data_IF_396455209766
#
_entry.id   IF_396455209766
#
_cell.length_a   1.000
_cell.length_b   1.000
_cell.length_c   1.000
_cell.angle_alpha   90.00
_cell.angle_beta   90.00
_cell.angle_gamma   90.00
#
_symmetry.space_group_name_H-M   'P 1'
#
loop_
_entity.id
_entity.type
_entity.pdbx_description
1 polymer ?
#
# COMPACT_ATOMS: atom_id res chain seq x y z
N UNK A 1 10.15 11.71 -24.23
CA UNK A 1 11.06 11.17 -25.18
C UNK A 1 11.69 12.48 -25.94
N UNK A 2 11.26 13.32 -26.83
CA UNK A 2 11.50 14.11 -27.98
C UNK A 2 11.74 16.08 -27.30
N UNK A 3 11.98 15.42 -26.12
CA UNK A 3 12.39 16.97 -25.25
C UNK A 3 13.76 17.33 -25.04
N UNK A 4 14.51 18.05 -25.09
CA UNK A 4 15.67 18.13 -24.75
C UNK A 4 16.36 17.74 -23.01
N UNK A 5 15.20 18.37 -21.83
CA UNK A 5 15.87 17.81 -20.69
C UNK A 5 14.71 16.87 -20.37
N UNK A 6 15.05 15.27 -20.84
CA UNK A 6 14.29 14.29 -20.23
C UNK A 6 15.08 13.05 -19.94
N UNK A 7 14.64 12.17 -18.86
CA UNK A 7 15.00 11.19 -18.69
C UNK A 7 14.93 9.99 -18.73
N UNK A 8 13.65 10.30 -20.08
CA UNK A 8 12.91 8.62 -20.30
C UNK A 8 13.65 7.78 -21.21
N UNK A 9 14.57 8.26 -21.94
CA UNK A 9 15.67 7.44 -22.59
C UNK A 9 16.86 6.25 -21.89
N UNK A 10 17.43 6.86 -21.20
CA UNK A 10 17.75 6.55 -20.06
C UNK A 10 17.00 5.67 -19.01
N UNK A 11 16.18 6.16 -18.35
CA UNK A 11 15.52 5.53 -17.48
C UNK A 11 14.99 4.04 -18.14
N UNK A 12 14.51 4.15 -19.54
CA UNK A 12 13.63 3.09 -20.65
C UNK A 12 15.00 1.70 -20.91
N UNK A 13 16.30 2.37 -21.76
CA UNK A 13 17.63 1.43 -21.41
C UNK A 13 17.93 0.85 -20.62
N UNK A 14 18.07 1.46 -19.33
CA UNK A 14 18.38 0.74 -17.87
C UNK A 14 17.16 -0.26 -17.46
N UNK A 15 16.35 0.36 -17.67
CA UNK A 15 14.97 -0.74 -17.30
C UNK A 15 14.95 -2.24 -18.03
N UNK A 16 15.48 -1.72 -19.47
CA UNK A 16 15.13 -3.39 -20.16
C UNK A 16 16.30 -3.73 -20.22
N UNK A 17 17.74 -3.45 -19.58
CA UNK A 17 18.95 -3.74 -19.12
C UNK A 17 18.96 -4.89 -17.85
N UNK A 18 17.88 -4.02 -17.19
CA UNK A 18 17.77 -5.01 -15.81
C UNK A 18 17.06 -6.18 -15.80
N UNK A 19 15.37 -5.64 -16.43
CA UNK A 19 14.65 -6.89 -17.23
C UNK A 19 15.01 -7.86 -17.88
N UNK A 20 16.36 -7.88 -18.51
CA UNK A 20 16.94 -8.94 -19.32
C UNK A 20 17.96 -9.46 -18.21
N UNK A 21 18.74 -9.11 -17.35
CA UNK A 21 20.00 -9.84 -17.13
C UNK A 21 19.33 -10.53 -15.85
N UNK A 22 18.00 -11.50 -16.02
CA UNK A 22 17.87 -12.55 -15.12
C UNK A 22 18.05 -12.91 -13.74
N UNK A 23 18.23 -11.39 -13.33
CA UNK A 23 18.44 -11.07 -11.89
C UNK A 23 17.11 -10.66 -11.32
N UNK A 24 16.28 -9.70 -11.40
CA UNK A 24 15.53 -9.21 -11.36
C UNK A 24 13.58 -10.35 -11.19
N UNK A 25 13.63 -11.10 -10.01
CA UNK A 25 11.35 -11.68 -10.68
C UNK A 25 10.82 -11.40 -9.86
N UNK A 26 10.82 -9.84 -9.67
CA UNK A 26 9.66 -9.32 -9.03
C UNK A 26 9.24 -7.91 -9.91
N UNK A 27 8.32 -7.36 -9.93
CA UNK A 27 7.60 -6.03 -10.56
C UNK A 27 8.05 -5.24 -9.82
N UNK A 28 8.69 -4.12 -10.67
CA UNK A 28 9.89 -3.49 -10.34
C UNK A 28 9.26 -1.92 -11.03
N UNK A 29 9.70 -0.68 -10.48
CA UNK A 29 9.84 0.72 -11.03
C UNK A 29 11.22 1.01 -11.16
N UNK A 30 11.83 1.41 -12.06
CA UNK A 30 13.39 1.99 -11.95
C UNK A 30 13.31 3.39 -12.48
N UNK A 31 13.96 3.92 -11.96
CA UNK A 31 13.53 5.98 -12.07
C UNK A 31 15.30 6.32 -11.43
N UNK A 32 15.57 7.14 -12.21
CA UNK A 32 16.75 8.25 -11.90
C UNK A 32 17.63 6.89 -11.01
N UNK A 33 18.64 6.11 -11.62
CA UNK A 33 19.47 5.34 -11.17
C UNK A 33 19.12 4.19 -9.77
N UNK A 34 18.04 3.92 -10.04
CA UNK A 34 17.21 3.55 -8.72
C UNK A 34 16.32 2.55 -9.33
N UNK A 35 16.68 1.12 -8.64
CA UNK A 35 15.40 -0.05 -9.03
C UNK A 35 14.89 -0.02 -7.51
N UNK A 36 13.28 0.10 -7.48
CA UNK A 36 12.47 -0.16 -6.92
C UNK A 36 11.58 -0.96 -6.46
N UNK A 37 11.11 -1.69 -5.40
CA UNK A 37 10.14 -2.92 -6.02
C UNK A 37 8.83 -2.27 -5.92
N UNK A 38 7.68 -2.07 -6.84
CA UNK A 38 6.86 -1.68 -7.74
C UNK A 38 5.91 -1.34 -6.19
N UNK A 39 5.69 -2.06 -5.62
CA UNK A 39 4.52 -2.68 -4.54
C UNK A 39 4.67 -1.33 -3.24
N UNK A 40 6.08 -1.38 -3.15
CA UNK A 40 6.67 -0.23 -1.95
C UNK A 40 6.97 0.98 -2.19
N UNK A 41 7.15 1.59 -3.57
CA UNK A 41 7.11 2.80 -4.28
C UNK A 41 5.90 3.12 -3.89
N UNK A 42 6.18 4.94 -3.96
CA UNK A 42 5.13 5.97 -4.04
C UNK A 42 5.86 7.53 -5.28
N UNK A 43 5.12 7.74 -5.57
CA UNK A 43 5.53 9.16 -6.55
C UNK A 43 5.38 10.16 -5.25
N UNK A 44 6.89 10.78 -4.87
CA UNK A 44 6.68 12.02 -4.36
C UNK A 44 7.38 13.15 -4.42
N UNK A 45 7.74 13.35 -6.04
CA UNK A 45 7.78 14.42 -6.59
C UNK A 45 6.99 14.67 -8.09
N UNK A 46 6.69 15.69 -8.63
CA UNK A 46 6.21 16.00 -9.80
C UNK A 46 7.49 16.75 -10.85
N UNK A 47 8.38 17.98 -10.04
CA UNK A 47 9.22 18.41 -10.66
C UNK A 47 10.68 18.25 -10.86
N UNK A 48 11.05 17.36 -9.91
CA UNK A 48 12.66 16.44 -9.92
C UNK A 48 12.43 15.42 -10.30
N UNK A 49 14.02 15.00 -10.88
CA UNK A 49 14.42 13.85 -11.47
C UNK A 49 13.91 12.70 -10.34
N UNK A 50 14.32 13.04 -9.17
CA UNK A 50 14.37 12.10 -8.02
C UNK A 50 12.56 12.09 -7.34
N UNK A 51 11.67 11.20 -8.12
CA UNK A 51 10.40 11.99 -8.38
C UNK A 51 9.89 10.39 -7.50
N UNK A 52 10.67 9.69 -6.82
CA UNK A 52 9.94 8.22 -7.09
C UNK A 52 10.69 7.96 -5.01
N UNK A 53 10.14 7.55 -4.43
CA UNK A 53 10.54 6.76 -3.17
C UNK A 53 10.29 5.53 -2.88
N UNK A 54 10.84 4.67 -2.02
CA UNK A 54 10.22 3.50 -1.24
C UNK A 54 10.65 3.40 0.49
N UNK A 55 9.53 4.46 0.47
CA UNK A 55 9.70 4.73 2.25
C UNK A 55 10.02 3.77 3.51
N UNK A 56 9.76 2.90 3.43
CA UNK A 56 9.83 1.74 4.14
C UNK A 56 10.14 0.39 3.64
N UNK A 57 10.66 0.59 2.49
CA UNK A 57 11.70 -1.03 1.70
C UNK A 57 12.50 -0.52 1.13
N UNK A 58 14.05 -1.21 1.02
CA UNK A 58 15.06 -0.96 0.52
C UNK A 58 14.98 -0.83 -0.77
N UNK A 59 15.91 -0.38 -1.60
CA UNK A 59 16.17 -0.11 -3.11
C UNK A 59 16.53 -1.56 -3.27
N UNK A 60 16.24 -2.09 -4.35
CA UNK A 60 16.54 -3.28 -5.13
C UNK A 60 17.91 -3.27 -5.84
N UNK A 61 18.70 -2.25 -6.62
CA UNK A 61 19.24 -1.82 -7.51
C UNK A 61 19.88 -0.30 -7.10
N UNK A 62 21.19 -0.22 -7.42
CA UNK A 62 21.45 1.14 -7.58
C UNK A 62 22.36 0.81 -9.11
N UNK A 63 22.11 1.54 -10.19
CA UNK A 63 23.25 2.04 -11.81
C UNK A 63 23.67 3.49 -11.09
N UNK A 64 25.02 2.68 -12.07
CA UNK A 64 26.14 3.47 -12.10
C UNK A 64 26.63 3.27 -13.27
N UNK A 65 28.27 2.87 -13.38
CA UNK A 65 29.03 2.68 -14.45
C UNK A 65 28.70 1.06 -14.77
N UNK A 66 28.09 0.44 -13.25
CA UNK A 66 27.87 -1.03 -13.01
C UNK A 66 26.64 -1.28 -12.54
N UNK A 67 25.64 -1.80 -12.75
CA UNK A 67 24.44 -2.54 -11.82
C UNK A 67 24.72 -3.18 -10.62
N UNK A 68 24.03 -2.50 -9.51
CA UNK A 68 24.73 -3.15 -7.99
C UNK A 68 23.44 -3.43 -7.41
N UNK A 69 23.51 -4.74 -7.28
CA UNK A 69 22.25 -5.46 -6.85
C UNK A 69 22.27 -5.39 -5.24
N UNK A 70 21.27 -5.40 -4.63
CA UNK A 70 20.97 -5.54 -3.39
C UNK A 70 20.33 -6.81 -2.89
N UNK A 71 20.81 -7.56 -1.57
CA UNK A 71 21.21 -9.26 -1.32
C UNK A 71 19.16 -8.86 -1.22
N UNK A 72 18.07 -7.85 -1.35
CA UNK A 72 17.51 -7.89 -0.67
C UNK A 72 16.11 -8.52 -1.50
N UNK A 73 16.36 -8.76 -3.57
CA UNK A 73 15.78 -9.18 -4.49
C UNK A 73 15.10 -10.46 -4.35
N UNK A 74 14.17 -10.83 -4.69
CA UNK A 74 13.34 -12.33 -4.25
C UNK A 74 14.33 -12.72 -5.51
N UNK A 75 14.44 -14.62 -4.81
CA UNK A 75 14.83 -15.41 -5.61
C UNK A 75 13.91 -15.62 -6.66
N UNK A 76 14.38 -16.35 -7.68
CA UNK A 76 13.70 -17.21 -8.67
C UNK A 76 12.78 -18.13 -8.13
N UNK A 77 11.22 -18.06 -7.70
CA UNK A 77 10.55 -19.60 -7.71
C UNK A 77 9.81 -19.91 -9.08
N UNK A 78 10.33 -21.29 -8.86
CA UNK A 78 9.87 -21.97 -9.82
C UNK A 78 8.19 -22.70 -9.43
N UNK A 79 7.56 -21.72 -9.59
CA UNK A 79 5.75 -21.67 -9.49
C UNK A 79 5.47 -21.23 -10.57
N UNK A 80 4.33 -22.31 -11.15
CA UNK A 80 3.55 -22.38 -12.10
C UNK A 80 2.16 -20.67 -12.25
N UNK A 81 2.47 -19.80 -13.10
CA UNK A 81 1.68 -18.62 -13.17
C UNK A 81 0.50 -18.83 -12.84
N UNK A 82 -0.44 -18.10 -12.54
CA UNK A 82 -1.66 -17.89 -11.82
C UNK A 82 -1.81 -16.71 -12.56
N UNK A 83 -3.00 -16.72 -12.71
CA UNK A 83 -3.59 -15.31 -13.43
C UNK A 83 -4.92 -14.92 -13.30
N UNK A 84 -4.88 -14.31 -12.13
CA UNK A 84 -6.12 -13.36 -11.27
C UNK A 84 -6.89 -12.35 -12.44
N UNK A 85 -8.09 -12.51 -12.33
CA UNK A 85 -8.70 -11.50 -13.85
C UNK A 85 -9.57 -10.33 -12.75
N UNK A 86 -9.96 -11.16 -11.65
CA UNK A 86 -11.06 -9.82 -11.28
C UNK A 86 -10.17 -9.45 -10.08
N UNK A 87 -10.75 -7.92 -10.01
CA UNK A 87 -10.45 -6.66 -9.19
C UNK A 87 -12.15 -5.97 -8.81
N UNK A 88 -12.16 -5.44 -7.94
CA UNK A 88 -13.35 -5.22 -6.66
C UNK A 88 -12.65 -3.30 -7.32
N UNK A 89 -13.47 -2.61 -7.88
CA UNK A 89 -13.24 -1.00 -7.76
C UNK A 89 -14.37 -0.83 -6.33
N UNK A 90 -15.12 -1.31 -5.63
CA UNK A 90 -16.00 -1.08 -4.43
C UNK A 90 -15.14 -1.02 -3.12
N UNK A 91 -14.20 0.40 -3.25
CA UNK A 91 -12.96 0.53 -2.64
C UNK A 91 -13.06 1.93 -2.39
N UNK A 92 -12.86 2.44 -0.74
CA UNK A 92 -13.13 4.50 -0.59
C UNK A 92 -11.78 4.21 0.72
N UNK A 93 -11.22 5.64 0.23
CA UNK A 93 -10.13 6.27 1.36
C UNK A 93 -11.10 7.05 2.17
N UNK A 94 -10.93 6.70 2.94
CA UNK A 94 -11.09 7.47 4.06
C UNK A 94 -9.64 8.35 4.97
N UNK A 95 -9.50 9.51 4.99
CA UNK A 95 -8.20 10.17 5.20
C UNK A 95 -8.82 10.92 6.28
N UNK A 96 -8.38 10.84 7.34
CA UNK A 96 -8.59 11.85 8.83
C UNK A 96 -7.57 12.99 8.46
N UNK A 97 -8.40 14.20 9.01
CA UNK A 97 -7.96 15.30 9.23
C UNK A 97 -8.63 16.20 10.12
N UNK A 98 -8.32 17.35 10.98
CA UNK A 98 -8.85 18.22 12.10
C UNK A 98 -9.90 18.79 11.43
N UNK A 99 -11.38 18.30 12.16
CA UNK A 99 -12.54 19.09 12.04
C UNK A 99 -13.35 18.08 10.96
N UNK A 100 -13.08 16.32 10.62
CA UNK A 100 -13.49 15.43 9.74
C UNK A 100 -15.06 15.26 10.97
N UNK A 101 -16.01 15.38 10.02
CA UNK A 101 -17.30 15.36 10.82
C UNK A 101 -17.90 13.58 10.94
N UNK A 102 -18.46 13.44 11.91
CA UNK A 102 -18.73 12.27 12.15
C UNK A 102 -20.30 11.70 10.46
N UNK A 103 -20.67 12.38 9.78
CA UNK A 103 -21.51 12.46 9.05
C UNK A 103 -20.66 12.22 7.27
N UNK A 104 -19.86 12.86 7.33
CA UNK A 104 -18.62 12.60 6.34
C UNK A 104 -17.91 11.21 6.52
N UNK A 105 -17.44 10.88 7.66
CA UNK A 105 -16.78 9.84 8.10
C UNK A 105 -17.83 8.51 7.53
N UNK A 106 -19.41 8.74 7.87
CA UNK A 106 -20.37 7.94 7.94
C UNK A 106 -20.26 7.72 6.33
N UNK A 107 -20.56 8.75 5.54
CA UNK A 107 -20.73 9.11 3.87
C UNK A 107 -19.75 8.14 3.41
N UNK A 108 -18.27 8.25 3.64
CA UNK A 108 -17.39 7.39 3.11
C UNK A 108 -17.38 5.73 3.45
N UNK A 109 -17.89 5.60 4.68
CA UNK A 109 -17.81 4.00 5.21
C UNK A 109 -18.87 3.77 4.31
N UNK A 110 -19.68 4.26 4.23
CA UNK A 110 -21.66 3.45 3.38
C UNK A 110 -20.93 3.73 2.25
N UNK A 111 -20.32 4.18 1.08
CA UNK A 111 -19.84 4.08 -0.28
C UNK A 111 -19.66 3.22 -0.69
N UNK A 112 -18.83 2.00 -0.19
CA UNK A 112 -18.33 0.92 -0.38
C UNK A 112 -18.16 0.00 0.83
N UNK A 113 -17.54 -1.48 0.13
CA UNK A 113 -17.46 -2.46 0.72
C UNK A 113 -16.16 -2.57 1.93
N UNK A 114 -15.23 -1.75 0.78
CA UNK A 114 -14.10 -1.66 1.26
C UNK A 114 -13.20 -0.28 2.02
N UNK A 115 -12.19 -0.27 2.88
CA UNK A 115 -12.15 1.08 2.87
C UNK A 115 -10.66 1.36 3.63
N UNK A 116 -9.98 1.63 2.83
CA UNK A 116 -8.98 2.02 3.29
C UNK A 116 -8.83 3.33 4.20
N UNK A 117 -8.24 3.24 5.62
CA UNK A 117 -8.66 4.50 6.56
C UNK A 117 -6.61 4.66 6.78
N UNK A 118 -6.27 5.75 6.15
CA UNK A 118 -5.49 6.96 6.49
C UNK A 118 -5.47 7.62 7.77
N UNK A 119 -4.65 7.06 8.75
CA UNK A 119 -4.76 7.88 10.07
C UNK A 119 -3.39 8.45 10.49
N UNK A 120 -3.57 9.21 12.22
CA UNK A 120 -2.91 9.86 11.87
C UNK A 120 -1.63 9.26 12.50
N UNK A 121 -0.54 9.53 12.28
CA UNK A 121 0.79 9.19 13.16
C UNK A 121 1.06 7.69 12.82
N UNK A 122 1.26 6.73 13.99
CA UNK A 122 1.71 5.69 14.35
C UNK A 122 0.06 4.60 14.42
N UNK A 123 -0.90 5.51 13.68
CA UNK A 123 -2.44 4.54 13.77
C UNK A 123 -3.25 5.54 14.30
N UNK A 124 -3.14 6.69 14.74
CA UNK A 124 -4.23 7.39 15.27
C UNK A 124 -5.42 7.70 14.86
N UNK A 125 -6.54 8.02 15.85
CA UNK A 125 -7.88 8.02 15.08
C UNK A 125 -8.21 8.99 16.19
N UNK A 126 -9.42 10.45 15.81
CA UNK A 126 -10.13 10.86 16.56
C UNK A 126 -10.65 10.37 17.96
N UNK A 127 -10.72 10.47 19.12
CA UNK A 127 -11.24 9.69 20.21
C UNK A 127 -12.53 10.09 19.99
N UNK A 128 -13.61 9.63 19.75
CA UNK A 128 -15.00 9.38 20.16
C UNK A 128 -15.62 8.35 20.01
N UNK A 129 -16.86 8.45 20.98
CA UNK A 129 -17.94 7.06 21.32
C UNK A 129 -18.42 6.92 19.77
N UNK A 130 -18.72 7.81 19.32
CA UNK A 130 -19.36 8.03 17.94
C UNK A 130 -18.91 7.15 17.09
N UNK A 131 -17.73 7.47 16.84
CA UNK A 131 -16.42 6.86 16.16
C UNK A 131 -16.33 5.52 15.72
N UNK A 132 -16.04 5.06 17.47
CA UNK A 132 -16.03 3.68 17.60
C UNK A 132 -17.46 3.25 17.44
N UNK A 133 -18.87 3.65 17.64
CA UNK A 133 -20.13 2.60 17.50
C UNK A 133 -19.94 2.70 15.57
N UNK A 134 -19.81 3.88 15.26
CA UNK A 134 -20.00 4.11 13.64
C UNK A 134 -19.13 2.54 12.81
N UNK A 135 -18.08 2.62 13.49
CA UNK A 135 -17.04 1.46 12.87
C UNK A 135 -17.00 0.55 13.50
N UNK A 136 -17.72 0.09 14.86
CA UNK A 136 -18.58 -1.48 15.24
C UNK A 136 -19.67 -1.96 14.23
N UNK A 137 -20.62 -0.89 13.65
CA UNK A 137 -21.36 -0.85 12.99
C UNK A 137 -21.05 -1.53 11.59
N UNK A 138 -20.26 -0.78 10.99
CA UNK A 138 -19.71 -1.11 10.05
C UNK A 138 -19.32 -2.34 9.64
N UNK A 139 -18.61 -2.72 10.80
CA UNK A 139 -17.90 -4.35 10.96
C UNK A 139 -18.78 -5.66 11.01
N UNK A 140 -19.89 -5.15 11.87
CA UNK A 140 -21.20 -5.71 11.71
C UNK A 140 -21.78 -6.49 10.17
N UNK A 141 -21.61 -4.82 9.61
CA UNK A 141 -22.70 -4.83 8.11
C UNK A 141 -21.56 -5.78 7.13
N UNK A 142 -20.11 -5.88 7.41
CA UNK A 142 -19.20 -6.73 6.68
C UNK A 142 -18.58 -5.66 5.90
N UNK A 143 -18.56 -4.56 6.41
CA UNK A 143 -16.98 -3.49 5.85
C UNK A 143 -16.11 -4.12 6.02
N UNK A 144 -14.86 -4.47 5.39
CA UNK A 144 -13.56 -4.76 5.36
C UNK A 144 -12.88 -3.36 5.74
N UNK A 145 -12.30 -2.69 7.04
CA UNK A 145 -11.71 -1.74 6.62
C UNK A 145 -10.31 -1.90 7.16
N UNK A 146 -9.28 -1.58 6.98
CA UNK A 146 -7.76 -1.56 6.61
C UNK A 146 -7.13 -0.05 6.75
N UNK A 147 -6.66 0.00 7.91
CA UNK A 147 -5.74 1.38 8.51
C UNK A 147 -4.38 1.76 8.02
N UNK A 148 -3.95 2.22 7.90
CA UNK A 148 -2.52 2.95 7.10
C UNK A 148 -2.28 4.24 8.27
N UNK A 149 -1.08 4.37 7.91
CA UNK A 149 0.01 5.71 8.39
C UNK A 149 -0.47 7.15 7.13
N UNK A 150 -0.87 7.89 7.35
CA UNK A 150 -0.78 8.97 6.87
C UNK A 150 0.84 9.47 6.80
N UNK A 151 1.38 9.39 7.47
CA UNK A 151 3.04 9.56 7.18
C UNK A 151 3.69 8.59 5.89
N UNK A 152 4.49 9.06 5.56
CA UNK A 152 5.62 8.22 4.51
C UNK A 152 6.52 7.62 5.33
N UNK A 153 6.72 7.83 6.06
CA UNK A 153 7.75 6.49 6.58
C UNK A 153 7.30 6.24 7.80
N UNK A 154 7.44 5.44 8.06
CA UNK A 154 6.41 4.39 9.53
C UNK A 154 5.54 3.64 9.30
N UNK A 155 5.00 3.15 10.37
CA UNK A 155 3.65 1.69 10.18
C UNK A 155 2.74 2.24 11.23
N UNK A 156 1.50 1.91 10.88
CA UNK A 156 0.04 1.99 11.84
C UNK A 156 0.32 0.49 12.03
N UNK A 157 0.52 0.91 13.73
CA UNK A 157 0.72 0.11 14.91
C UNK A 157 -0.42 -0.31 15.87
N UNK A 158 -1.27 -1.44 15.82
CA UNK A 158 -2.29 -1.82 16.73
C UNK A 158 -1.97 -1.62 17.59
N UNK A 159 -2.75 -0.82 18.93
CA UNK A 159 -2.76 -0.87 20.16
C UNK A 159 -1.58 -0.23 20.90
N UNK A 160 -0.84 0.58 20.16
CA UNK A 160 0.16 1.30 20.75
C UNK A 160 -0.27 2.60 21.68
N UNK A 161 -1.20 3.07 21.62
CA UNK A 161 -1.86 4.21 22.40
C UNK A 161 -3.19 4.27 22.62
N UNK A 162 -3.55 4.77 23.35
CA UNK A 162 -4.99 4.75 24.07
C UNK A 162 -5.67 5.62 22.76
N UNK A 163 -5.09 6.29 21.84
CA UNK A 163 -5.46 6.83 20.77
C UNK A 163 -6.25 5.97 19.86
N UNK A 164 -5.39 4.99 19.19
CA UNK A 164 -5.99 3.45 18.42
C UNK A 164 -7.28 2.99 19.07
N UNK A 165 -7.62 3.27 20.41
CA UNK A 165 -9.14 2.84 20.62
C UNK A 165 -10.09 2.53 20.06
N UNK A 166 -10.01 3.18 19.27
CA UNK A 166 -11.40 3.55 18.24
C UNK A 166 -11.28 2.54 16.95
N UNK A 167 -9.99 1.89 17.11
CA UNK A 167 -10.06 0.65 16.07
C UNK A 167 -9.67 -0.75 16.79
N UNK A 168 -9.56 -0.63 17.87
CA UNK A 168 -9.47 -1.63 18.42
C UNK A 168 -10.98 -2.30 19.02
N UNK A 169 -11.20 -3.41 18.77
CA UNK A 169 -12.52 -4.42 19.00
C UNK A 169 -13.30 -4.30 17.21
N UNK A 170 -13.21 -2.61 16.67
CA UNK A 170 -13.84 -2.22 15.44
C UNK A 170 -13.92 -3.04 14.62
N UNK A 171 -13.15 -3.82 14.71
CA UNK A 171 -12.37 -5.21 13.39
C UNK A 171 -11.89 -4.56 12.35
N UNK A 172 -11.06 -3.13 12.57
CA UNK A 172 -10.16 -2.81 11.24
C UNK A 172 -9.36 -3.22 11.76
N UNK A 173 -8.44 -3.34 10.41
CA UNK A 173 -7.37 -4.54 10.32
C UNK A 173 -6.03 -3.50 10.14
N UNK A 174 -4.79 -3.70 10.89
CA UNK A 174 -3.48 -2.88 10.38
C UNK A 174 -3.39 -3.34 9.12
N UNK A 175 -2.33 -2.07 8.33
CA UNK A 175 -2.00 -2.25 7.21
C UNK A 175 -0.61 -2.33 7.46
N UNK A 176 -0.24 -1.75 8.60
CA UNK A 176 1.09 -2.14 9.29
C UNK A 176 2.00 -0.65 8.44
N UNK A 177 3.09 -1.14 7.26
CA UNK A 177 4.07 -0.26 6.86
C UNK A 177 3.76 -0.20 5.25
N UNK A 178 2.34 -0.43 4.92
CA UNK A 178 1.78 -0.86 3.10
C UNK A 178 1.92 0.75 3.18
N UNK A 179 2.19 0.98 1.84
CA UNK A 179 1.89 2.43 1.11
C UNK A 179 0.60 2.65 0.66
N UNK A 180 -0.16 3.76 0.81
CA UNK A 180 -1.55 3.61 0.22
C UNK A 180 -2.13 2.87 -0.99
N UNK A 181 -1.48 2.95 -2.31
CA UNK A 181 -1.28 2.69 -3.43
C UNK A 181 -1.39 0.74 -3.24
N UNK A 182 -0.64 0.44 -2.28
CA UNK A 182 -0.56 -0.85 -2.37
C UNK A 182 -1.96 -1.58 -1.80
N UNK A 183 -1.90 -0.65 -0.27
CA UNK A 183 -2.98 -1.11 0.42
C UNK A 183 -4.64 -0.76 -0.29
N UNK A 184 -4.81 -0.18 -1.23
CA UNK A 184 -6.07 0.05 -2.35
C UNK A 184 -5.72 -1.27 -2.97
N UNK A 185 -4.73 -1.72 -3.58
CA UNK A 185 -4.55 -2.57 -4.34
C UNK A 185 -4.75 -3.99 -4.33
N UNK A 186 -4.17 -4.14 -3.03
CA UNK A 186 -4.82 -5.30 -2.03
C UNK A 186 -5.98 -5.13 -1.72
N UNK A 187 -6.61 -4.64 -0.97
CA UNK A 187 -8.09 -4.07 -1.42
C UNK A 187 -9.10 -4.80 -2.19
N UNK A 188 -8.47 -4.28 -3.36
CA UNK A 188 -9.41 -4.31 -4.48
C UNK A 188 -8.87 -5.81 -5.09
N UNK A 189 -7.55 -6.30 -4.69
CA UNK A 189 -7.66 -7.30 -5.59
C UNK A 189 -8.67 -8.88 -4.46
N UNK A 190 -8.28 -8.71 -3.51
CA UNK A 190 -9.16 -9.17 -2.11
C UNK A 190 -10.80 -9.55 -2.34
N UNK A 191 -11.32 -8.44 -2.15
CA UNK A 191 -12.58 -8.34 -2.92
C UNK A 191 -13.19 -8.97 -4.14
N UNK A 192 -12.09 -9.12 -5.07
CA UNK A 192 -12.39 -9.58 -6.62
C UNK A 192 -12.26 -11.35 -6.52
N UNK A 193 -12.21 -11.40 -5.52
CA UNK A 193 -11.31 -12.77 -5.27
C UNK A 193 -12.52 -13.78 -5.44
N UNK A 194 -13.77 -13.21 -4.75
CA UNK A 194 -15.17 -14.14 -4.30
C UNK A 194 -14.72 -14.97 -2.79
N UNK A 195 -13.56 -14.06 -1.67
CA UNK A 195 -13.50 -14.97 -0.65
C UNK A 195 -14.59 -14.02 0.07
N UNK A 196 -14.78 -15.07 1.77
CA UNK A 196 -15.30 -14.48 2.64
C UNK A 196 -14.92 -13.66 3.63
N UNK A 197 -15.42 -12.35 4.06
CA UNK A 197 -15.20 -11.86 4.64
C UNK A 197 -14.02 -11.92 5.65
N UNK A 198 -13.86 -13.58 6.19
CA UNK A 198 -13.10 -13.72 7.32
C UNK A 198 -11.75 -14.06 6.59
N UNK A 199 -11.59 -14.65 5.43
CA UNK A 199 -10.78 -15.21 4.11
C UNK A 199 -10.08 -13.94 3.91
N UNK A 200 -10.49 -12.59 4.08
CA UNK A 200 -10.44 -11.07 3.22
C UNK A 200 -9.73 -10.47 4.73
N UNK A 201 -10.12 -10.72 5.72
CA UNK A 201 -9.40 -9.95 6.86
C UNK A 201 -8.23 -10.87 6.90
N UNK A 202 -8.37 -12.41 7.37
CA UNK A 202 -6.88 -12.78 7.54
C UNK A 202 -5.52 -12.80 6.03
N UNK A 203 -6.03 -12.61 4.90
CA UNK A 203 -5.40 -12.78 4.06
C UNK A 203 -4.84 -10.58 4.04
N UNK A 204 -5.41 -10.05 4.01
CA UNK A 204 -4.52 -8.96 4.53
C UNK A 204 -3.31 -8.27 5.73
N UNK A 205 -3.76 -9.07 6.55
CA UNK A 205 -2.77 -9.51 7.68
C UNK A 205 -1.28 -10.03 6.91
N UNK A 206 -1.77 -11.05 6.10
CA UNK A 206 -0.24 -11.61 5.34
C UNK A 206 0.34 -10.81 4.16
N UNK A 207 1.76 -11.39 4.37
CA UNK A 207 2.32 -10.87 2.86
C UNK A 207 2.43 -11.83 1.73
N UNK A 208 1.26 -10.76 0.61
CA UNK A 208 1.22 -11.95 -0.75
C UNK A 208 2.12 -11.72 -1.46
N UNK A 209 2.73 -10.35 -2.01
CA UNK A 209 3.44 -9.96 -3.02
C UNK A 209 4.85 -8.81 -2.12
N UNK A 210 5.02 -9.09 -1.41
CA UNK A 210 6.35 -7.97 -0.57
C UNK A 210 5.47 -6.82 -0.52
N UNK A 211 4.46 -6.42 -0.16
CA UNK A 211 3.67 -5.29 -0.27
C UNK A 211 3.45 -4.98 1.61
N UNK A 212 3.77 -5.50 2.31
CA UNK A 212 3.94 -5.62 3.68
C UNK A 212 5.38 -6.00 4.34
N UNK A 213 5.39 -5.33 5.78
CA UNK A 213 7.01 -6.30 6.82
C UNK A 213 6.20 -7.24 7.56
N UNK A 214 6.23 -8.58 7.77
CA UNK A 214 5.70 -8.88 8.72
C UNK A 214 6.73 -9.13 9.85
#
# INVERSE_FOLDING_TARGET
IGVRRSDAKENLITAVEIATSGKVHEVCIYFEDQLYKGNRTVKVNTEHFEAFESPNYPILAEAGVKIKYKKTLQKKEDKKLVVHKSLSNDVAILKFFPGITIETIKAIIDSAKGIVIESFGAGNAPTSTELSALLNTANKEGKIMLNITQCLHGSAVDGQYETSEPFGGAGVISGKDMTTEAAIIKLMFLLGQGLSNAEIKEALQKNISGEITV
#
